data_IF_662241405163
#
_entry.id   IF_662241405163
#
_cell.length_a   1.000
_cell.length_b   1.000
_cell.length_c   1.000
_cell.angle_alpha   90.00
_cell.angle_beta   90.00
_cell.angle_gamma   90.00
#
_symmetry.space_group_name_H-M   'P 1'
#
loop_
_entity.id
_entity.type
_entity.pdbx_description
1 polymer ?
#
# COMPACT_ATOMS: atom_id res chain seq x y z
N UNK A 1 16.50 1.39 22.60
CA UNK A 1 15.56 0.02 22.11
C UNK A 1 14.23 1.08 22.51
N UNK A 2 13.34 0.66 21.14
CA UNK A 2 11.92 1.40 21.58
C UNK A 2 11.11 0.51 22.08
N UNK A 3 10.59 1.14 22.83
CA UNK A 3 9.91 0.39 23.61
C UNK A 3 8.07 0.13 23.01
N UNK A 4 8.18 -0.79 22.17
CA UNK A 4 6.53 -0.99 21.45
C UNK A 4 5.50 -1.51 22.58
N UNK A 5 5.39 -1.61 23.14
CA UNK A 5 4.90 -2.00 24.61
C UNK A 5 3.91 -0.77 24.96
N UNK A 6 4.38 0.11 25.35
CA UNK A 6 4.45 1.40 25.62
C UNK A 6 3.67 2.36 24.56
N UNK A 7 4.42 2.33 23.26
CA UNK A 7 3.74 2.74 22.18
C UNK A 7 2.38 1.98 21.94
N UNK A 8 2.10 0.93 21.73
CA UNK A 8 0.46 -0.05 22.28
C UNK A 8 -0.75 0.49 22.85
N UNK A 9 0.39 1.15 24.11
CA UNK A 9 -0.88 1.36 25.47
C UNK A 9 -1.17 2.81 24.75
N UNK A 10 0.05 3.52 24.04
CA UNK A 10 -0.77 5.33 23.70
C UNK A 10 -1.28 5.04 22.61
N UNK A 11 -1.25 4.23 21.37
CA UNK A 11 -2.20 3.79 20.40
C UNK A 11 -3.77 3.55 21.03
N UNK A 12 -3.65 2.64 22.19
CA UNK A 12 -4.85 2.34 22.54
C UNK A 12 -5.39 3.11 22.83
N UNK A 13 -5.51 4.30 23.13
CA UNK A 13 -5.81 5.34 24.13
C UNK A 13 -6.66 6.45 22.59
N UNK A 14 -6.23 6.22 21.90
CA UNK A 14 -7.06 6.81 19.81
C UNK A 14 -6.91 5.60 19.34
N UNK A 15 -7.28 4.41 19.82
CA UNK A 15 -7.46 3.19 18.67
C UNK A 15 -9.13 3.17 18.03
N UNK A 16 -9.79 4.42 17.95
CA UNK A 16 -10.73 3.89 17.25
C UNK A 16 -10.02 4.92 15.90
N UNK A 17 -9.09 5.82 15.99
CA UNK A 17 -8.76 6.54 15.13
C UNK A 17 -7.78 6.34 14.11
N UNK A 18 -6.95 4.94 15.02
CA UNK A 18 -5.73 4.25 13.96
C UNK A 18 -5.80 2.90 14.00
N UNK A 19 -5.37 2.56 12.46
CA UNK A 19 -5.59 1.20 11.94
C UNK A 19 -4.07 0.90 11.77
N UNK A 20 -4.32 -0.55 12.12
CA UNK A 20 -3.35 -1.08 12.05
C UNK A 20 -3.11 -2.60 11.87
N UNK A 21 -2.38 -3.35 10.98
CA UNK A 21 -2.48 -5.24 11.01
C UNK A 21 -1.05 -5.64 11.46
N UNK A 22 -0.81 -6.21 12.10
CA UNK A 22 0.69 -6.74 12.57
C UNK A 22 1.06 -7.60 11.64
N UNK A 23 2.60 -7.81 11.44
CA UNK A 23 2.58 -8.74 10.39
C UNK A 23 2.88 -10.04 11.37
N UNK A 24 3.35 -11.03 10.50
CA UNK A 24 3.22 -12.83 11.50
C UNK A 24 4.93 -12.67 11.33
N UNK A 25 5.73 -13.40 11.95
CA UNK A 25 7.09 -14.07 11.71
C UNK A 25 7.30 -14.79 10.38
N UNK A 26 6.05 -15.23 9.67
CA UNK A 26 6.13 -15.73 8.52
C UNK A 26 5.90 -14.57 7.39
N UNK A 27 5.53 -14.01 7.57
CA UNK A 27 5.54 -12.92 6.59
C UNK A 27 6.78 -11.72 7.05
N UNK A 28 7.18 -11.62 8.30
CA UNK A 28 8.36 -10.50 7.77
C UNK A 28 9.65 -11.28 6.93
N UNK A 29 9.67 -12.75 7.82
CA UNK A 29 10.79 -13.44 7.60
C UNK A 29 10.57 -13.80 5.62
N UNK A 30 9.37 -14.14 5.14
CA UNK A 30 9.35 -13.67 3.83
C UNK A 30 9.65 -13.01 3.41
N UNK A 31 9.38 -11.26 3.64
CA UNK A 31 10.06 -10.08 3.29
C UNK A 31 11.43 -9.88 3.15
N UNK A 32 12.42 -10.31 4.14
CA UNK A 32 13.36 -10.96 4.57
C UNK A 32 14.08 -11.06 3.62
N UNK A 33 13.69 -12.64 3.18
CA UNK A 33 14.07 -13.44 2.25
C UNK A 33 13.96 -12.73 0.66
N UNK A 34 12.87 -11.86 0.22
CA UNK A 34 12.44 -11.74 -1.28
C UNK A 34 13.75 -10.42 -0.63
N UNK A 35 13.67 -9.59 -0.20
CA UNK A 35 15.20 -8.31 -0.43
C UNK A 35 16.39 -8.84 -0.18
N UNK A 36 16.23 -10.01 0.21
CA UNK A 36 17.41 -10.61 0.58
C UNK A 36 18.52 -9.90 1.47
N UNK A 37 17.86 -9.46 2.66
CA UNK A 37 18.70 -8.84 3.37
C UNK A 37 18.06 -9.45 5.09
N UNK A 38 18.47 -9.44 6.10
CA UNK A 38 18.13 -9.22 7.42
C UNK A 38 17.36 -8.13 7.85
N UNK A 39 16.20 -7.67 8.67
CA UNK A 39 16.18 -6.18 8.84
C UNK A 39 16.76 -5.89 9.87
N UNK A 40 17.01 -4.31 10.11
CA UNK A 40 17.07 -4.03 11.46
C UNK A 40 16.33 -4.73 12.71
N UNK A 41 16.66 -4.89 13.78
CA UNK A 41 15.63 -5.60 14.97
C UNK A 41 14.62 -4.35 15.38
N UNK A 42 14.92 -3.56 15.33
CA UNK A 42 13.82 -2.32 15.82
C UNK A 42 12.47 -2.10 14.50
N UNK A 43 13.19 -2.81 13.18
CA UNK A 43 12.38 -2.40 12.29
C UNK A 43 11.53 -3.43 12.19
N UNK A 44 12.13 -4.81 12.00
CA UNK A 44 11.44 -5.96 12.33
C UNK A 44 10.37 -6.36 13.44
N UNK A 45 10.63 -5.62 14.56
CA UNK A 45 9.52 -5.34 15.73
C UNK A 45 7.91 -4.49 15.76
N UNK A 46 8.26 -3.57 15.17
CA UNK A 46 7.65 -2.63 14.37
C UNK A 46 6.86 -2.94 13.40
N UNK A 47 7.18 -4.38 12.45
CA UNK A 47 6.67 -4.59 11.37
C UNK A 47 5.30 -5.78 12.63
N UNK A 48 6.27 -6.63 13.32
CA UNK A 48 5.42 -7.17 13.57
C UNK A 48 4.53 -6.94 15.26
N UNK A 49 4.83 -5.36 15.14
CA UNK A 49 3.72 -4.60 16.40
C UNK A 49 2.42 -4.13 15.29
N UNK A 50 2.72 -3.64 14.52
CA UNK A 50 1.80 -2.78 13.70
C UNK A 50 2.15 -3.03 12.10
N UNK A 51 2.62 -3.54 11.30
CA UNK A 51 3.51 -4.09 10.31
C UNK A 51 2.97 -2.64 9.44
N UNK A 52 3.05 -3.08 7.80
CA UNK A 52 3.04 -2.47 6.90
C UNK A 52 2.05 -1.51 6.58
N UNK A 53 0.44 -2.44 6.81
CA UNK A 53 -0.81 -1.86 6.49
C UNK A 53 -1.06 -1.10 7.92
N UNK A 54 -0.93 0.48 7.95
CA UNK A 54 -1.21 0.89 9.19
C UNK A 54 -1.47 2.50 8.56
N UNK A 55 -1.64 3.77 9.49
CA UNK A 55 -2.09 4.94 9.17
C UNK A 55 -1.78 5.65 9.37
N UNK A 56 -0.65 5.47 11.06
CA UNK A 56 -0.19 6.80 11.48
C UNK A 56 0.83 7.21 11.14
N UNK A 57 2.00 6.29 11.24
CA UNK A 57 3.46 6.79 10.46
C UNK A 57 3.86 7.26 9.31
N UNK A 58 3.24 7.97 8.93
CA UNK A 58 3.47 9.22 7.32
C UNK A 58 4.77 8.68 6.90
N UNK A 59 5.05 8.27 5.64
CA UNK A 59 5.88 8.29 4.48
C UNK A 59 6.39 6.62 4.63
N UNK A 60 5.73 5.99 5.29
CA UNK A 60 6.20 4.40 5.27
C UNK A 60 5.59 3.82 4.60
N UNK A 61 5.98 3.20 3.85
CA UNK A 61 5.74 1.74 2.67
C UNK A 61 4.57 1.53 3.72
N UNK A 62 3.22 1.38 3.20
CA UNK A 62 2.33 0.70 3.41
C UNK A 62 1.99 -1.10 2.30
N UNK A 63 2.32 -0.82 0.99
CA UNK A 63 1.95 -1.84 0.16
C UNK A 63 3.76 -2.56 -0.17
N UNK A 64 2.98 -4.27 -0.02
CA UNK A 64 3.86 -4.91 0.03
C UNK A 64 4.78 -4.99 -1.51
N UNK A 65 4.15 -4.93 -2.70
CA UNK A 65 4.77 -4.65 -4.11
C UNK A 65 5.78 -4.18 -3.91
N UNK A 66 5.19 -2.69 -4.06
CA UNK A 66 5.80 -1.32 -3.93
C UNK A 66 7.72 -1.52 -3.39
N UNK A 67 7.00 -2.20 -1.74
CA UNK A 67 8.37 -2.26 -0.81
C UNK A 67 9.54 -3.04 -1.34
N UNK A 68 8.94 -4.18 -2.17
CA UNK A 68 9.71 -5.26 -2.90
C UNK A 68 10.12 -4.57 -4.11
N UNK A 69 9.67 -3.86 -5.15
CA UNK A 69 9.90 -3.34 -5.82
C UNK A 69 11.52 -2.42 -6.17
N UNK A 70 10.75 -1.42 -4.84
CA UNK A 70 11.74 -0.39 -4.76
C UNK A 70 12.93 -0.59 -3.77
N UNK A 71 12.83 -1.64 -2.83
CA UNK A 71 14.18 -3.12 -2.58
C UNK A 71 14.96 -3.58 -3.60
N UNK A 72 14.69 -4.01 -4.43
CA UNK A 72 15.12 -4.67 -5.63
C UNK A 72 16.12 -3.62 -5.92
N UNK A 73 15.48 -2.68 -6.75
CA UNK A 73 16.45 -1.21 -6.98
C UNK A 73 17.03 -0.74 -6.04
N UNK A 74 16.88 -0.25 -4.78
CA UNK A 74 18.33 -0.12 -3.81
C UNK A 74 18.65 -1.23 -3.66
N UNK A 75 19.07 -2.75 -3.86
CA UNK A 75 19.53 -3.73 -3.24
C UNK A 75 21.23 -3.68 -4.86
N UNK A 76 20.32 -3.53 -5.90
CA UNK A 76 21.29 -3.39 -6.81
C UNK A 76 22.32 -1.91 -6.80
N UNK A 77 21.90 -1.26 -6.35
CA UNK A 77 22.52 0.31 -6.31
C UNK A 77 23.64 0.25 -5.13
N UNK A 78 22.85 0.21 -3.63
CA UNK A 78 23.40 0.45 -2.89
C UNK A 78 23.15 -0.58 -1.62
N UNK A 79 24.03 -1.57 -1.61
CA UNK A 79 23.86 -2.90 -0.61
C UNK A 79 23.84 -2.29 0.45
N UNK A 80 22.78 -3.40 1.23
CA UNK A 80 23.19 -3.40 3.15
C UNK A 80 22.24 -1.91 3.58
N UNK A 81 21.82 -1.38 2.72
CA UNK A 81 20.03 -0.74 3.06
C UNK A 81 19.21 -1.26 2.98
N UNK A 82 17.77 -0.84 3.86
CA UNK A 82 16.51 -1.33 3.49
C UNK A 82 15.89 0.04 3.21
N UNK A 83 15.29 0.06 2.00
CA UNK A 83 14.08 1.44 1.99
C UNK A 83 13.01 0.83 2.78
N UNK A 84 12.14 2.46 3.29
CA UNK A 84 11.51 1.83 4.67
C UNK A 84 10.01 2.48 4.34
N UNK A 85 10.37 3.96 2.94
CA UNK A 85 9.52 4.66 2.95
C UNK A 85 9.96 5.91 2.22
N UNK A 86 9.46 7.14 2.23
CA UNK A 86 9.61 8.62 1.39
C UNK A 86 9.45 9.79 2.34
N UNK A 87 9.55 10.63 2.23
CA UNK A 87 9.30 11.70 2.73
C UNK A 87 7.89 13.06 1.87
N UNK A 88 7.56 12.40 0.98
CA UNK A 88 6.38 13.08 0.01
C UNK A 88 6.81 13.29 -1.34
N UNK A 89 8.11 13.18 -1.19
CA UNK A 89 8.69 13.82 -2.73
C UNK A 89 9.58 12.53 -3.44
N UNK A 90 10.78 12.81 -3.77
CA UNK A 90 11.45 12.04 -4.88
C UNK A 90 12.86 11.76 -3.67
N UNK A 91 12.80 11.28 -2.38
CA UNK A 91 13.82 11.29 -1.39
C UNK A 91 13.32 10.15 -0.64
N UNK A 92 13.91 8.81 -0.51
CA UNK A 92 13.69 7.96 -0.28
C UNK A 92 14.33 7.17 1.10
N UNK A 93 13.35 6.95 2.61
CA UNK A 93 13.94 6.89 3.43
C UNK A 93 13.97 5.43 3.60
N UNK A 94 15.87 5.26 4.16
CA UNK A 94 16.63 4.22 4.28
C UNK A 94 17.01 3.89 5.89
N UNK A 95 17.23 2.76 5.90
CA UNK A 95 17.85 2.31 6.86
C UNK A 95 19.05 1.17 6.99
N UNK A 96 19.92 1.31 7.59
CA UNK A 96 21.03 0.65 7.62
C UNK A 96 20.91 -0.87 8.06
N UNK A 97 21.15 -1.77 7.29
CA UNK A 97 20.96 -3.11 7.75
C UNK A 97 22.24 -4.20 8.65
N UNK A 98 23.67 -3.49 8.42
CA UNK A 98 24.42 -3.95 9.01
C UNK A 98 24.46 -4.20 10.48
N UNK A 99 25.01 -4.56 10.92
CA UNK A 99 25.73 -4.49 12.85
C UNK A 99 25.37 -3.65 13.38
N UNK A 100 25.22 -2.35 12.88
CA UNK A 100 24.97 -1.00 13.99
C UNK A 100 23.89 -0.98 14.54
N UNK A 101 23.93 -0.64 15.94
CA UNK A 101 23.49 -0.43 16.84
C UNK A 101 22.45 1.30 16.32
N UNK A 102 22.65 1.51 15.15
CA UNK A 102 22.03 3.09 14.64
C UNK A 102 20.70 2.45 14.28
N UNK A 103 20.16 3.36 15.14
CA UNK A 103 18.33 3.58 14.80
C UNK A 103 18.17 4.65 13.99
N UNK A 104 19.42 5.14 12.88
CA UNK A 104 19.35 6.80 12.32
C UNK A 104 19.15 6.34 11.06
N UNK A 105 17.96 7.30 10.44
CA UNK A 105 17.28 7.27 9.15
C UNK A 105 17.74 7.83 8.26
N UNK A 106 18.66 7.64 6.58
CA UNK A 106 19.09 8.26 6.09
C UNK A 106 18.66 8.54 4.85
N UNK A 107 18.74 9.45 3.95
CA UNK A 107 18.07 9.67 2.57
C UNK A 107 18.65 9.37 1.51
N UNK A 108 17.96 8.59 0.75
CA UNK A 108 18.50 8.02 -1.20
C UNK A 108 18.39 9.48 -2.30
N UNK A 109 18.50 10.33 -2.31
CA UNK A 109 18.62 11.34 -3.26
C UNK A 109 19.46 11.26 -4.50
N UNK A 110 19.00 11.11 -5.48
CA UNK A 110 20.36 11.48 -6.58
C UNK A 110 21.37 10.50 -6.49
N UNK A 111 20.94 9.12 -6.88
CA UNK A 111 21.89 8.33 -6.16
C UNK A 111 22.98 8.59 -4.45
N UNK A 112 22.60 9.13 -4.16
CA UNK A 112 23.29 9.88 -3.08
C UNK A 112 22.91 9.16 -1.66
N UNK A 113 23.73 8.64 -0.19
CA UNK A 113 23.09 8.45 0.72
C UNK A 113 23.20 9.93 1.66
N UNK A 114 22.18 10.65 1.61
CA UNK A 114 22.53 11.71 3.16
C UNK A 114 21.91 11.37 4.64
N UNK A 115 22.40 11.53 5.47
CA UNK A 115 22.17 11.51 7.07
C UNK A 115 21.26 12.56 6.82
N UNK A 116 20.10 12.08 7.96
CA UNK A 116 18.91 12.96 7.94
C UNK A 116 19.43 12.84 9.73
N UNK A 117 19.06 14.51 10.60
CA UNK A 117 18.78 14.53 11.81
C UNK A 117 18.60 13.72 13.00
N UNK A 118 17.89 12.46 12.54
CA UNK A 118 16.60 11.95 13.50
C UNK A 118 16.58 10.22 13.18
N UNK A 119 15.93 9.73 13.77
CA UNK A 119 16.15 8.29 13.93
C UNK A 119 14.42 7.48 14.12
N UNK A 120 14.32 6.53 13.35
CA UNK A 120 13.08 5.61 13.33
C UNK A 120 12.46 5.71 14.70
N UNK A 121 13.09 5.80 15.66
CA UNK A 121 12.11 6.21 17.45
C UNK A 121 11.69 6.97 17.12
N UNK A 122 12.65 8.52 16.78
CA UNK A 122 12.19 9.42 17.11
C UNK A 122 11.08 9.79 15.69
N UNK A 123 11.14 9.46 14.38
CA UNK A 123 9.89 8.78 13.44
C UNK A 123 8.87 8.63 14.74
N UNK A 124 9.06 7.35 14.95
CA UNK A 124 7.47 6.93 15.27
C UNK A 124 6.62 7.68 16.41
N UNK A 125 7.67 7.97 17.61
CA UNK A 125 7.20 8.98 18.68
C UNK A 125 6.34 10.08 18.01
N UNK A 126 7.38 11.09 16.89
CA UNK A 126 6.86 11.84 16.16
C UNK A 126 4.78 11.90 16.02
N UNK A 127 5.12 10.54 15.34
CA UNK A 127 3.36 10.27 14.62
C UNK A 127 3.03 10.03 16.15
N UNK A 128 2.91 9.68 17.13
CA UNK A 128 2.61 9.59 18.07
C UNK A 128 2.02 10.83 18.98
N UNK A 129 3.00 11.29 19.06
CA UNK A 129 2.74 13.33 19.26
C UNK A 129 0.87 14.22 18.17
N UNK A 130 1.53 13.90 17.60
CA UNK A 130 0.72 13.56 16.24
C UNK A 130 -0.69 13.00 16.81
N UNK A 131 -0.77 11.95 17.11
CA UNK A 131 -1.91 11.74 17.46
C UNK A 131 -2.54 11.31 18.40
N UNK A 132 -1.82 12.69 19.46
CA UNK A 132 -2.09 12.91 21.04
C UNK A 132 -2.24 14.08 20.76
N UNK A 133 -2.24 15.11 19.78
CA UNK A 133 -2.63 16.70 19.58
C UNK A 133 -4.36 16.99 19.77
N UNK A 134 -4.75 17.70 20.80
CA UNK A 134 -5.94 17.98 20.20
C UNK A 134 -6.78 18.59 19.20
N UNK A 135 -5.37 19.63 18.35
CA UNK A 135 -5.82 20.72 17.83
C UNK A 135 -5.36 19.88 16.12
N UNK A 136 -5.21 18.40 16.08
CA UNK A 136 -5.46 17.55 14.87
C UNK A 136 -6.56 16.90 14.64
N UNK A 137 -7.58 16.87 13.98
CA UNK A 137 -8.67 16.88 13.31
C UNK A 137 -8.43 14.85 12.89
N UNK A 138 -8.53 14.21 13.69
CA UNK A 138 -8.20 12.85 13.42
C UNK A 138 -9.55 12.18 12.19
N UNK A 139 -9.74 11.08 11.93
CA UNK A 139 -10.98 10.87 11.50
C UNK A 139 -10.99 9.52 12.53
N UNK A 140 -12.77 9.38 12.77
CA UNK A 140 -12.76 8.20 13.50
C UNK A 140 -12.60 6.19 12.46
N UNK A 141 -12.34 5.48 12.69
CA UNK A 141 -12.10 4.15 11.45
C UNK A 141 -13.49 3.47 11.26
N UNK A 142 -14.58 4.18 11.65
CA UNK A 142 -15.94 4.07 10.96
C UNK A 142 -15.66 5.13 9.76
N UNK A 143 -15.27 6.03 9.73
CA UNK A 143 -15.07 6.97 8.45
C UNK A 143 -13.93 7.20 7.46
N UNK A 144 -12.96 5.58 7.85
CA UNK A 144 -12.16 5.24 6.39
C UNK A 144 -12.65 4.46 5.76
N UNK A 145 -12.02 4.24 4.75
CA UNK A 145 -12.20 2.73 4.39
C UNK A 145 -10.27 2.47 3.76
N UNK A 146 -10.65 1.39 3.57
CA UNK A 146 -8.83 0.76 2.51
C UNK A 146 -9.47 0.87 1.26
N UNK A 147 -8.93 1.63 0.24
CA UNK A 147 -8.96 1.87 -1.05
C UNK A 147 -7.75 1.24 -1.60
N UNK A 148 -8.27 0.85 -2.92
CA UNK A 148 -7.37 0.15 -3.77
C UNK A 148 -7.94 0.19 -5.20
N UNK A 149 -7.08 0.17 -6.29
CA UNK A 149 -7.64 -0.01 -7.69
C UNK A 149 -7.11 -1.50 -7.88
N UNK A 150 -7.94 -2.45 -8.85
CA UNK A 150 -7.64 -3.67 -9.28
C UNK A 150 -7.09 -3.12 -10.92
N UNK A 151 -5.89 -3.26 -11.19
CA UNK A 151 -5.58 -3.12 -12.69
C UNK A 151 -4.94 -4.42 -13.21
N UNK A 152 -5.80 -5.26 -14.51
CA UNK A 152 -6.02 -6.30 -15.03
C UNK A 152 -5.99 -5.70 -16.16
N UNK A 153 -4.52 -6.77 -16.62
CA UNK A 153 -4.41 -6.17 -18.69
C UNK A 153 -4.74 -7.91 -18.57
N UNK A 154 -5.19 -8.05 -19.49
CA UNK A 154 -6.21 -9.33 -20.71
C UNK A 154 -7.13 -8.94 -21.66
N UNK A 155 -6.99 -9.68 -22.31
CA UNK A 155 -8.07 -9.67 -23.74
C UNK A 155 -9.10 -11.28 -23.45
N UNK A 156 -9.24 -11.12 -22.39
CA UNK A 156 -10.06 -12.19 -22.03
C UNK A 156 -11.20 -11.88 -21.06
N UNK A 157 -11.88 -11.11 -21.65
CA UNK A 157 -12.78 -9.97 -20.59
C UNK A 157 -13.94 -11.10 -19.51
N UNK A 158 -14.47 -11.87 -20.08
CA UNK A 158 -15.34 -12.88 -19.43
C UNK A 158 -14.64 -13.88 -18.68
N UNK A 159 -13.09 -14.19 -18.56
CA UNK A 159 -12.59 -14.33 -17.36
C UNK A 159 -12.40 -13.66 -16.35
N UNK A 160 -12.43 -12.20 -16.48
CA UNK A 160 -12.47 -11.37 -15.58
C UNK A 160 -13.65 -11.47 -14.79
N UNK A 161 -15.11 -11.30 -15.64
CA UNK A 161 -16.10 -11.35 -14.76
C UNK A 161 -16.54 -12.63 -13.62
N UNK A 162 -15.70 -13.88 -14.47
CA UNK A 162 -15.91 -15.00 -13.06
C UNK A 162 -15.33 -15.04 -12.92
N UNK A 163 -14.02 -14.07 -12.63
CA UNK A 163 -12.58 -14.39 -11.11
C UNK A 163 -13.81 -13.59 -10.27
N UNK A 164 -14.31 -12.22 -10.52
CA UNK A 164 -14.77 -11.92 -9.20
C UNK A 164 -16.49 -11.50 -9.46
N UNK A 165 -17.00 -11.29 -8.50
CA UNK A 165 -18.58 -11.20 -8.08
C UNK A 165 -18.97 -9.74 -9.02
N UNK A 166 -18.56 -9.95 -10.13
CA UNK A 166 -18.60 -9.09 -11.16
C UNK A 166 -19.68 -8.61 -12.12
N UNK A 167 -20.22 -7.86 -12.51
CA UNK A 167 -21.41 -7.64 -13.56
C UNK A 167 -21.38 -6.60 -14.29
N UNK A 168 -20.91 -6.20 -15.67
CA UNK A 168 -21.50 -5.58 -16.10
C UNK A 168 -23.15 -5.14 -16.58
N UNK A 169 -23.58 -3.71 -15.81
CA UNK A 169 -24.58 -3.12 -16.44
C UNK A 169 -25.15 -2.33 -17.10
N UNK A 170 -23.75 -1.52 -17.95
CA UNK A 170 -24.02 -1.22 -19.03
C UNK A 170 -23.09 -1.54 -20.23
N UNK A 171 -23.07 -1.41 -21.74
CA UNK A 171 -21.89 -1.16 -22.20
C UNK A 171 -20.62 0.00 -22.10
N UNK A 172 -19.24 -0.66 -23.04
CA UNK A 172 -18.23 0.28 -22.44
C UNK A 172 -18.69 1.37 -23.85
N UNK A 173 -18.10 2.48 -23.21
CA UNK A 173 -18.59 3.84 -23.81
C UNK A 173 -17.73 4.56 -23.65
N UNK A 174 -16.88 5.02 -24.92
CA UNK A 174 -15.23 6.06 -24.89
C UNK A 174 -15.95 7.47 -24.13
N UNK A 175 -15.15 7.69 -22.99
CA UNK A 175 -14.83 8.55 -22.30
C UNK A 175 -13.77 9.83 -22.87
N UNK A 176 -12.59 9.55 -22.85
CA UNK A 176 -11.67 10.15 -23.23
C UNK A 176 -10.98 9.60 -24.11
N UNK A 177 -10.15 10.49 -24.81
CA UNK A 177 -8.75 9.77 -25.70
C UNK A 177 -7.99 10.63 -25.42
N UNK A 178 -6.53 9.99 -25.10
CA UNK A 178 -4.94 10.83 -24.88
C UNK A 178 -4.72 11.73 -25.70
N UNK A 179 -4.09 12.44 -25.58
CA UNK A 179 -2.98 13.08 -27.01
C UNK A 179 -1.99 11.55 -27.95
N UNK A 180 -1.65 11.02 -26.46
CA UNK A 180 -0.94 9.38 -26.55
C UNK A 180 -1.53 8.83 -27.93
N UNK A 181 -2.79 8.63 -28.03
CA UNK A 181 -3.49 7.88 -28.58
C UNK A 181 -4.09 6.85 -27.92
N UNK A 182 -4.30 7.08 -26.54
CA UNK A 182 -4.81 5.92 -25.53
C UNK A 182 -6.17 6.41 -25.04
N UNK A 183 -7.24 5.15 -26.30
CA UNK A 183 -8.17 5.43 -25.52
C UNK A 183 -8.95 4.92 -24.21
N UNK A 184 -9.97 6.01 -23.39
CA UNK A 184 -10.38 5.58 -22.29
C UNK A 184 -12.10 4.99 -22.40
N UNK A 185 -12.13 3.99 -22.38
CA UNK A 185 -13.68 3.53 -21.96
C UNK A 185 -14.46 3.03 -20.69
N UNK A 186 -15.37 3.62 -20.39
CA UNK A 186 -15.98 3.60 -19.15
C UNK A 186 -17.23 2.40 -19.09
N UNK A 187 -17.52 1.67 -18.72
CA UNK A 187 -18.97 1.23 -18.22
C UNK A 187 -19.47 0.80 -16.26
N UNK A 188 -20.74 1.45 -16.58
CA UNK A 188 -21.12 0.72 -15.42
C UNK A 188 -21.26 -0.59 -15.01
N UNK A 189 -20.53 -0.89 -13.66
CA UNK A 189 -21.18 -2.48 -13.10
C UNK A 189 -21.71 -2.94 -11.86
N UNK A 190 -21.77 -4.13 -11.48
CA UNK A 190 -22.23 -4.16 -9.73
C UNK A 190 -20.98 -4.97 -9.62
N UNK A 191 -20.75 -4.83 -8.80
CA UNK A 191 -19.19 -5.46 -7.97
C UNK A 191 -20.10 -6.01 -6.38
N UNK A 192 -19.81 -7.09 -6.29
CA UNK A 192 -20.42 -7.60 -4.88
C UNK A 192 -21.51 -7.13 -4.23
N UNK A 193 -22.74 -7.22 -5.60
CA UNK A 193 -23.82 -5.87 -4.89
C UNK A 193 -23.91 -4.49 -4.93
N UNK A 194 -22.82 -3.92 -5.31
CA UNK A 194 -22.39 -2.33 -5.11
C UNK A 194 -22.77 -1.98 -6.70
N UNK A 195 -23.04 -0.97 -6.86
CA UNK A 195 -22.56 -0.01 -8.42
C UNK A 195 -21.40 0.63 -8.09
N UNK A 196 -20.31 0.57 -9.27
CA UNK A 196 -19.36 0.68 -9.57
C UNK A 196 -19.01 1.33 -11.03
N UNK A 197 -18.28 2.32 -10.97
CA UNK A 197 -17.76 2.49 -12.34
C UNK A 197 -16.76 1.85 -12.66
N UNK A 198 -16.19 0.94 -13.83
CA UNK A 198 -15.03 0.49 -14.75
C UNK A 198 -14.59 1.20 -15.54
N UNK A 199 -13.33 1.41 -15.82
CA UNK A 199 -12.35 1.80 -16.98
C UNK A 199 -11.84 0.60 -17.57
N UNK A 200 -11.51 0.70 -18.96
CA UNK A 200 -10.72 0.06 -19.62
C UNK A 200 -9.82 1.08 -20.19
N UNK A 201 -9.08 1.09 -20.65
CA UNK A 201 -7.65 1.05 -21.58
C UNK A 201 -7.34 0.45 -22.94
N UNK A 202 -7.33 1.12 -23.69
CA UNK A 202 -6.52 0.28 -25.29
C UNK A 202 -5.52 1.24 -25.58
N UNK A 203 -4.48 0.73 -26.25
CA UNK A 203 -3.16 1.17 -26.94
C UNK A 203 -3.25 1.11 -28.48
N UNK A 204 -3.92 1.71 -29.05
CA UNK A 204 -4.03 1.14 -30.56
C UNK A 204 -4.35 -0.28 -30.95
N UNK A 205 -4.01 -0.34 -32.16
CA UNK A 205 -5.00 -1.45 -32.57
C UNK A 205 -3.61 -3.12 -32.23
N UNK A 206 -4.03 -3.89 -31.36
CA UNK A 206 -3.85 -4.88 -31.06
C UNK A 206 -3.01 -4.91 -29.79
N UNK A 207 -2.61 -4.00 -28.62
CA UNK A 207 -2.77 -4.13 -27.55
C UNK A 207 -3.45 -4.92 -26.45
N UNK A 208 -3.49 -5.42 -25.67
CA UNK A 208 -4.06 -6.03 -24.57
C UNK A 208 -4.53 -4.56 -23.94
N UNK A 209 -5.86 -4.70 -23.68
CA UNK A 209 -6.17 -3.84 -22.62
C UNK A 209 -6.35 -3.83 -21.32
N UNK A 210 -6.14 -2.83 -20.53
CA UNK A 210 -6.02 -2.60 -19.44
C UNK A 210 -7.75 -2.34 -18.54
N UNK A 211 -7.98 -3.00 -17.50
CA UNK A 211 -9.28 -3.00 -17.22
C UNK A 211 -9.27 -2.28 -15.48
N UNK A 212 -9.80 -1.63 -15.00
CA UNK A 212 -9.66 -0.74 -13.75
C UNK A 212 -10.84 -0.60 -12.92
N UNK A 213 -10.92 -1.21 -11.59
CA UNK A 213 -11.98 -1.15 -10.76
C UNK A 213 -11.42 -1.07 -9.73
N UNK A 214 -12.02 0.31 -9.31
CA UNK A 214 -11.70 1.03 -8.07
C UNK A 214 -12.68 0.37 -6.87
N UNK A 215 -11.91 0.07 -5.75
CA UNK A 215 -12.91 -0.64 -4.70
C UNK A 215 -12.24 -0.27 -3.63
N UNK A 216 -13.13 -0.25 -2.52
CA UNK A 216 -12.94 0.13 -0.95
C UNK A 216 -14.15 -0.29 -0.18
N UNK A 217 -13.33 -1.10 1.00
CA UNK A 217 -13.81 -1.84 2.11
C UNK A 217 -13.78 -1.36 3.55
N UNK A 218 -14.67 -1.56 4.67
CA UNK A 218 -14.51 -0.84 5.60
C UNK A 218 -13.22 -1.20 6.37
N UNK A 219 -12.40 -0.92 7.02
CA UNK A 219 -11.45 -1.31 7.70
C UNK A 219 -11.62 -3.00 8.74
N UNK A 220 -12.80 -2.22 9.11
CA UNK A 220 -13.01 -3.89 9.72
C UNK A 220 -13.09 -5.19 8.71
N UNK A 221 -13.65 -4.82 8.04
CA UNK A 221 -13.61 -6.00 6.91
C UNK A 221 -11.93 -6.76 6.39
N UNK A 222 -11.03 -5.19 6.14
CA UNK A 222 -9.70 -5.73 6.20
C UNK A 222 -9.19 -6.73 7.46
N UNK A 223 -9.27 -6.21 8.28
CA UNK A 223 -8.66 -6.90 9.70
C UNK A 223 -9.14 -8.53 9.78
N UNK A 224 -10.30 -8.89 8.83
CA UNK A 224 -10.98 -10.22 8.75
C UNK A 224 -10.87 -10.86 7.61
N UNK A 225 -9.78 -10.48 7.16
CA UNK A 225 -8.89 -10.94 5.57
C UNK A 225 -10.37 -10.78 4.70
N UNK A 226 -10.59 -9.48 4.35
CA UNK A 226 -11.74 -8.78 3.41
C UNK A 226 -11.43 -9.32 1.96
N UNK A 227 -12.57 -8.46 1.41
CA UNK A 227 -12.81 -9.07 -0.08
C UNK A 227 -11.37 -8.71 -1.14
N UNK A 228 -10.53 -7.16 -0.69
CA UNK A 228 -9.37 -6.98 -1.93
C UNK A 228 -8.14 -8.28 -1.23
N UNK A 229 -8.10 -8.99 -0.24
CA UNK A 229 -7.42 -9.72 -0.06
C UNK A 229 -7.72 -11.06 -0.79
N UNK A 230 -9.03 -11.58 -0.74
CA UNK A 230 -9.75 -12.72 -1.60
C UNK A 230 -9.65 -12.56 -3.09
N UNK A 231 -9.63 -10.80 -3.61
CA UNK A 231 -9.62 -10.73 -4.91
C UNK A 231 -8.49 -10.54 -5.42
N UNK A 232 -7.78 -10.18 -4.45
CA UNK A 232 -6.17 -10.07 -4.98
C UNK A 232 -5.61 -11.46 -5.51
N UNK A 233 -5.69 -12.11 -4.64
CA UNK A 233 -5.23 -13.92 -4.53
C UNK A 233 -5.77 -14.46 -5.56
N UNK A 234 -7.06 -14.17 -5.91
CA UNK A 234 -7.70 -15.21 -7.22
C UNK A 234 -7.17 -14.13 -8.53
N UNK A 235 -6.82 -12.81 -8.71
CA UNK A 235 -6.62 -12.34 -9.73
C UNK A 235 -5.22 -12.50 -10.09
N UNK A 236 -4.47 -12.45 -9.04
CA UNK A 236 -3.01 -13.25 -9.43
C UNK A 236 -2.56 -14.38 -9.71
N UNK A 237 -3.36 -15.02 -8.97
CA UNK A 237 -3.89 -16.44 -9.81
C UNK A 237 -4.03 -16.42 -11.13
N UNK A 238 -4.59 -15.95 -11.55
CA UNK A 238 -5.75 -16.22 -13.29
C UNK A 238 -4.71 -14.92 -13.84
N UNK A 239 -4.45 -13.86 -13.72
CA UNK A 239 -4.04 -12.83 -14.10
C UNK A 239 -2.54 -12.62 -14.26
N UNK A 240 -1.72 -12.85 -14.64
CA UNK A 240 -0.04 -12.38 -14.86
C UNK A 240 0.38 -11.13 -14.99
N UNK A 241 -0.48 -10.14 -15.41
CA UNK A 241 -0.03 -8.96 -15.67
C UNK A 241 -1.49 -8.27 -14.26
N UNK A 242 -1.43 -8.68 -13.42
CA UNK A 242 -2.43 -7.81 -12.43
C UNK A 242 -1.27 -7.13 -11.85
N UNK A 243 -2.10 -5.94 -11.28
CA UNK A 243 -1.31 -5.12 -10.83
C UNK A 243 -1.90 -5.00 -9.70
N UNK A 244 -2.15 -4.32 -8.27
CA UNK A 244 -2.85 -3.95 -6.87
C UNK A 244 -2.19 -2.82 -6.78
N UNK A 245 -3.03 -1.10 -7.23
CA UNK A 245 -2.62 -0.05 -6.77
C UNK A 245 -2.87 0.37 -5.48
N UNK A 246 -2.52 0.03 -4.22
CA UNK A 246 -3.15 0.13 -2.86
C UNK A 246 -2.95 1.97 -3.15
N UNK A 247 -4.02 3.07 -2.22
CA UNK A 247 -4.15 3.76 -2.29
C UNK A 247 -4.12 3.74 -0.41
N UNK A 248 -4.56 3.18 0.66
CA UNK A 248 -4.15 2.97 1.61
C UNK A 248 -5.42 3.18 2.74
N UNK A 249 -4.88 3.69 3.71
CA UNK A 249 -6.66 4.29 4.19
C UNK A 249 -6.65 5.89 4.12
N UNK A 250 -7.89 5.74 3.44
CA UNK A 250 -8.55 6.93 2.88
C UNK A 250 -10.10 6.87 3.80
N UNK A 251 -10.18 8.64 3.64
CA UNK A 251 -11.85 9.15 4.00
C UNK A 251 -12.90 8.26 2.97
N UNK A 252 -13.77 7.52 3.80
CA UNK A 252 -15.00 6.75 2.93
C UNK A 252 -15.83 7.63 1.70
N UNK A 253 -15.55 9.24 1.99
CA UNK A 253 -16.38 10.10 1.17
C UNK A 253 -15.02 10.41 0.10
N UNK A 254 -13.96 10.04 0.12
CA UNK A 254 -13.03 10.09 -0.70
C UNK A 254 -13.78 9.03 -2.49
N UNK A 255 -13.60 10.22 -3.66
CA UNK A 255 -14.11 9.40 -5.03
C UNK A 255 -12.82 8.93 -5.34
N UNK A 256 -12.65 7.99 -5.76
CA UNK A 256 -12.05 6.83 -6.56
C UNK A 256 -12.04 7.57 -8.11
#
# INVERSE_FOLDING_TARGET
MINYQDIKERVKAVGDKVFYIPMTEAEVANLEQEVGIAFPAYYRDFLLTFGMQQDFVQGLFTDVSDFLEQNSYLQEAVPNYLMIGDNGGEDYWILRTEKVNSQRIFNWVDDEIEKTDFTFEELVTHALEQLEDEDVLLLDNSEKSWCVQFAITTKDEEALYQALPLKLTSKWTLSEQSEAGVDEYIAQAVLNGEAIEMSRLTYGSGSTPTYFIDYKESLDSVKKQGQIKQWTTVLEAKFPEFNLVDYGVLPTSFEM
#
